data_IF_999269535340
#
_entry.id   IF_999269535340
#
_cell.length_a   1.000
_cell.length_b   1.000
_cell.length_c   1.000
_cell.angle_alpha   90.00
_cell.angle_beta   90.00
_cell.angle_gamma   90.00
#
_symmetry.space_group_name_H-M   'P 1'
#
loop_
_entity.id
_entity.type
_entity.pdbx_description
1 polymer ?
#
# COMPACT_ATOMS: atom_id res chain seq x y z
N UNK A 1 57.92 -5.23 -39.28
CA UNK A 1 56.78 -6.34 -38.71
C UNK A 1 55.74 -6.19 -37.43
N UNK A 2 54.54 -5.74 -37.49
CA UNK A 2 53.77 -5.22 -35.96
C UNK A 2 53.45 -6.92 -35.37
N UNK A 3 53.64 -7.26 -34.39
CA UNK A 3 53.47 -8.15 -33.71
C UNK A 3 52.47 -8.88 -33.53
N UNK A 4 52.06 -10.05 -34.27
CA UNK A 4 50.31 -10.21 -34.64
C UNK A 4 49.89 -10.81 -32.50
N UNK A 5 50.76 -10.47 -31.91
CA UNK A 5 50.28 -10.79 -31.04
C UNK A 5 49.55 -9.68 -30.14
N UNK A 6 50.14 -8.49 -30.18
CA UNK A 6 49.51 -7.19 -30.39
C UNK A 6 47.53 -6.94 -30.95
N UNK A 7 47.70 -7.18 -32.18
CA UNK A 7 46.79 -7.26 -33.30
C UNK A 7 45.46 -8.03 -32.56
N UNK A 8 45.82 -9.76 -32.23
CA UNK A 8 44.72 -10.44 -31.60
C UNK A 8 44.16 -9.79 -30.06
N UNK A 9 44.63 -8.64 -29.26
CA UNK A 9 44.62 -8.32 -27.41
C UNK A 9 43.28 -6.53 -28.48
N UNK A 10 43.52 -6.66 -28.94
CA UNK A 10 42.96 -5.10 -29.76
C UNK A 10 41.57 -5.44 -29.89
N UNK A 11 41.38 -6.70 -30.96
CA UNK A 11 40.22 -6.82 -31.72
C UNK A 11 39.39 -7.84 -30.39
N UNK A 12 40.18 -8.32 -29.33
CA UNK A 12 39.11 -9.02 -28.08
C UNK A 12 38.92 -7.67 -27.30
N UNK A 13 39.51 -6.75 -26.83
CA UNK A 13 38.61 -5.93 -26.40
C UNK A 13 37.46 -4.85 -27.27
N UNK A 14 37.57 -4.77 -28.25
CA UNK A 14 36.82 -4.33 -29.27
C UNK A 14 35.41 -5.18 -28.98
N UNK A 15 35.75 -6.28 -28.98
CA UNK A 15 34.35 -7.61 -29.42
C UNK A 15 33.85 -7.47 -27.70
N UNK A 16 34.34 -7.16 -26.86
CA UNK A 16 33.91 -6.88 -25.67
C UNK A 16 33.35 -5.63 -25.18
N UNK A 17 34.04 -4.61 -25.82
CA UNK A 17 33.69 -3.01 -26.06
C UNK A 17 31.75 -3.03 -26.56
N UNK A 18 31.83 -3.48 -27.50
CA UNK A 18 30.51 -3.78 -28.46
C UNK A 18 29.74 -4.38 -28.27
N UNK A 19 29.97 -5.66 -27.40
CA UNK A 19 28.74 -6.83 -26.99
C UNK A 19 28.29 -6.17 -25.36
N UNK A 20 28.82 -5.30 -24.39
CA UNK A 20 28.58 -4.80 -23.69
C UNK A 20 27.79 -3.85 -23.88
N UNK A 21 28.16 -2.64 -24.76
CA UNK A 21 27.12 -1.67 -25.38
C UNK A 21 26.28 -2.26 -25.95
N UNK A 22 25.66 -2.68 -26.73
CA UNK A 22 24.73 -3.53 -27.41
C UNK A 22 23.93 -4.31 -26.07
N UNK A 23 24.15 -4.92 -25.32
CA UNK A 23 23.35 -5.56 -24.53
C UNK A 23 23.20 -4.27 -23.52
N UNK A 24 23.61 -3.14 -23.13
CA UNK A 24 23.11 -1.94 -22.83
C UNK A 24 21.90 -1.20 -23.19
N UNK A 25 21.89 -0.78 -24.59
CA UNK A 25 20.95 -0.63 -26.09
C UNK A 25 19.71 -1.55 -25.70
N UNK A 26 20.12 -3.06 -25.88
CA UNK A 26 18.61 -3.71 -25.90
C UNK A 26 17.99 -3.57 -24.32
N UNK A 27 18.60 -3.43 -23.26
CA UNK A 27 18.36 -3.24 -21.93
C UNK A 27 17.20 -2.04 -22.08
N UNK A 28 17.89 -0.92 -22.32
CA UNK A 28 17.27 0.23 -22.36
C UNK A 28 15.86 0.42 -23.75
N UNK A 29 15.84 -0.25 -24.74
CA UNK A 29 14.86 -0.55 -25.90
C UNK A 29 14.19 -1.71 -25.29
N UNK A 30 14.10 -2.60 -24.30
CA UNK A 30 13.17 -3.78 -23.75
C UNK A 30 12.62 -2.93 -22.35
N UNK A 31 13.26 -1.71 -21.23
CA UNK A 31 12.58 -0.57 -20.71
C UNK A 31 11.49 0.48 -21.55
N UNK A 32 12.02 0.82 -22.47
CA UNK A 32 11.40 1.66 -23.46
C UNK A 32 9.91 1.16 -24.45
N UNK A 33 9.84 0.07 -24.48
CA UNK A 33 8.56 -1.14 -25.01
C UNK A 33 8.37 -1.61 -23.79
N UNK A 34 8.66 -1.56 -22.59
CA UNK A 34 7.76 -1.80 -21.12
C UNK A 34 7.24 -0.60 -21.06
N UNK A 35 8.02 0.11 -20.73
CA UNK A 35 7.02 2.03 -20.53
C UNK A 35 6.15 2.14 -21.86
N UNK A 36 5.93 1.89 -22.86
CA UNK A 36 5.04 1.97 -24.08
C UNK A 36 4.16 1.11 -23.52
N UNK A 37 3.85 0.00 -23.17
CA UNK A 37 3.11 -0.87 -22.77
C UNK A 37 2.24 -0.01 -21.66
N UNK A 38 2.47 -0.31 -20.58
CA UNK A 38 2.50 0.44 -19.22
C UNK A 38 1.30 1.28 -19.49
N UNK A 39 1.59 2.39 -20.09
CA UNK A 39 0.84 3.80 -20.27
C UNK A 39 -0.67 2.90 -21.32
N UNK A 40 -0.72 2.71 -21.85
CA UNK A 40 -2.14 2.04 -22.27
C UNK A 40 -3.09 1.30 -21.59
N UNK A 41 -2.69 0.76 -20.61
CA UNK A 41 -3.25 0.00 -19.33
C UNK A 41 -4.55 1.29 -18.25
N UNK A 42 -5.46 0.57 -18.49
CA UNK A 42 -6.29 1.90 -17.19
C UNK A 42 -6.42 1.00 -15.72
N UNK A 43 -5.27 -0.25 -15.59
CA UNK A 43 -4.83 -0.31 -14.03
C UNK A 43 -6.31 -0.95 -13.67
N UNK A 44 -7.19 -1.43 -13.99
CA UNK A 44 -8.91 -2.01 -13.56
C UNK A 44 -9.56 -0.78 -13.00
N UNK A 45 -9.26 0.79 -13.48
CA UNK A 45 -9.89 1.61 -13.31
C UNK A 45 -11.13 1.50 -14.11
N UNK A 46 -12.43 1.68 -13.00
CA UNK A 46 -13.71 1.69 -13.18
C UNK A 46 -13.96 3.21 -13.85
N UNK A 47 -14.28 3.33 -15.40
CA UNK A 47 -14.37 4.49 -15.73
C UNK A 47 -15.34 5.65 -15.25
N UNK A 48 -15.60 6.27 -14.07
CA UNK A 48 -16.60 7.30 -14.01
C UNK A 48 -17.48 8.30 -14.50
N UNK A 49 -18.32 8.00 -14.92
CA UNK A 49 -19.17 9.39 -15.53
C UNK A 49 -18.93 10.70 -15.14
N UNK A 50 -18.56 11.77 -15.81
CA UNK A 50 -18.37 12.80 -15.47
C UNK A 50 -19.28 13.58 -15.03
N UNK A 51 -18.71 14.14 -13.43
CA UNK A 51 -19.78 14.15 -12.47
C UNK A 51 -20.62 13.53 -11.77
N UNK A 52 -19.75 11.88 -11.88
CA UNK A 52 -20.68 11.19 -10.78
C UNK A 52 -20.55 11.94 -9.49
N UNK A 53 -20.83 11.08 -8.40
CA UNK A 53 -21.09 11.75 -7.09
C UNK A 53 -19.42 11.06 -6.75
N UNK A 54 -18.52 9.61 -6.77
CA UNK A 54 -17.76 9.27 -6.22
C UNK A 54 -16.66 10.37 -6.69
N UNK A 55 -16.68 11.20 -7.53
CA UNK A 55 -15.63 12.24 -7.90
C UNK A 55 -15.24 13.47 -6.80
N UNK A 56 -16.87 14.02 -6.74
CA UNK A 56 -17.16 14.79 -5.66
C UNK A 56 -16.96 14.07 -4.40
N UNK A 57 -16.96 13.12 -4.15
CA UNK A 57 -16.74 12.63 -2.98
C UNK A 57 -15.40 12.37 -2.98
N UNK A 58 -14.67 12.06 -3.48
CA UNK A 58 -12.81 12.11 -3.06
C UNK A 58 -12.46 13.17 -3.28
N UNK A 59 -12.85 14.53 -4.10
CA UNK A 59 -12.18 15.38 -3.76
C UNK A 59 -12.73 16.19 -3.03
N UNK A 60 -13.59 15.97 -1.94
CA UNK A 60 -13.82 16.75 -0.89
C UNK A 60 -13.27 15.95 0.03
N UNK A 61 -13.24 14.74 0.45
CA UNK A 61 -12.22 13.88 1.06
C UNK A 61 -11.48 13.90 1.69
N UNK A 62 -10.82 14.05 0.23
CA UNK A 62 -8.82 14.34 0.19
C UNK A 62 -8.87 15.71 0.87
N UNK A 63 -9.66 17.53 0.66
CA UNK A 63 -9.36 18.12 1.10
C UNK A 63 -10.13 18.00 3.06
N UNK A 64 -10.77 17.92 2.98
CA UNK A 64 -10.75 17.66 4.33
C UNK A 64 -9.85 16.70 5.55
N UNK A 65 -9.30 15.77 4.67
CA UNK A 65 -8.48 14.70 4.88
C UNK A 65 -7.26 16.17 5.34
N UNK A 66 -6.63 16.60 4.13
CA UNK A 66 -5.93 17.44 4.46
C UNK A 66 -5.52 18.72 5.62
N UNK A 67 -7.17 19.10 5.88
CA UNK A 67 -7.08 20.08 6.89
C UNK A 67 -7.20 19.63 8.04
N UNK A 68 -6.83 18.20 8.41
CA UNK A 68 -6.96 17.72 9.72
C UNK A 68 -5.81 17.87 10.37
N UNK A 69 -6.10 18.65 11.57
CA UNK A 69 -5.13 18.78 12.21
C UNK A 69 -5.16 17.13 13.49
N UNK A 70 -4.41 16.29 12.72
CA UNK A 70 -3.62 14.97 13.22
C UNK A 70 -2.69 14.75 13.25
N UNK A 71 -1.52 14.54 13.82
CA UNK A 71 -0.35 13.61 13.78
C UNK A 71 -0.85 12.25 13.59
N UNK A 72 -1.56 11.54 14.03
CA UNK A 72 -2.29 10.13 13.55
C UNK A 72 -3.23 9.80 12.45
N UNK A 73 -2.24 9.49 11.30
CA UNK A 73 -3.39 9.13 9.71
C UNK A 73 -4.46 8.77 9.89
N UNK A 74 -5.32 7.86 11.13
CA UNK A 74 -6.50 7.26 11.16
C UNK A 74 -7.37 8.18 11.95
N UNK A 75 -6.84 9.41 12.77
CA UNK A 75 -7.77 10.18 12.82
C UNK A 75 -8.22 11.13 12.00
N UNK A 76 -7.11 11.37 10.93
CA UNK A 76 -7.20 12.58 9.98
C UNK A 76 -8.31 11.66 9.18
N UNK A 77 -8.27 10.41 8.86
CA UNK A 77 -9.39 9.89 8.43
C UNK A 77 -10.80 9.32 8.49
N UNK A 78 -10.96 9.65 10.05
CA UNK A 78 -12.21 9.81 10.83
C UNK A 78 -12.75 11.35 10.97
N UNK A 79 -11.78 12.27 10.64
CA UNK A 79 -12.40 13.63 10.97
C UNK A 79 -12.66 13.89 9.44
N UNK A 80 -12.03 13.44 8.38
CA UNK A 80 -12.63 13.44 6.92
C UNK A 80 -13.61 12.75 6.27
N UNK A 81 -14.11 11.86 7.38
CA UNK A 81 -15.55 10.87 7.72
C UNK A 81 -16.37 11.73 8.09
N UNK A 82 -16.61 12.49 9.29
CA UNK A 82 -17.34 12.88 10.05
C UNK A 82 -17.71 14.07 8.92
N UNK A 83 -16.67 14.60 8.22
CA UNK A 83 -16.80 15.85 7.61
C UNK A 83 -17.67 15.56 6.50
N UNK A 84 -17.58 14.82 6.11
CA UNK A 84 -18.28 14.57 4.87
C UNK A 84 -19.48 12.90 4.72
N UNK A 85 -19.85 12.32 5.71
CA UNK A 85 -20.77 11.76 6.27
C UNK A 85 -22.24 11.92 5.90
N UNK A 86 -22.72 13.07 6.25
CA UNK A 86 -24.18 13.67 6.23
C UNK A 86 -24.25 13.57 4.41
N UNK A 87 -22.69 14.58 4.28
CA UNK A 87 -23.48 15.32 2.60
C UNK A 87 -23.00 14.44 1.40
N UNK A 88 -22.53 13.10 1.59
CA UNK A 88 -22.45 12.22 1.16
C UNK A 88 -22.58 10.60 1.35
N UNK A 89 -23.81 11.13 2.25
CA UNK A 89 -24.84 9.45 2.81
C UNK A 89 -24.86 7.98 1.99
N UNK A 90 -24.89 8.56 0.67
CA UNK A 90 -25.36 7.68 -0.63
C UNK A 90 -23.98 7.25 -1.50
N UNK A 91 -23.05 7.76 -1.28
CA UNK A 91 -21.57 7.22 -0.86
C UNK A 91 -21.04 6.27 -0.01
N UNK A 92 -21.62 6.50 1.41
CA UNK A 92 -20.93 5.89 2.71
C UNK A 92 -21.64 4.68 2.78
N UNK A 93 -23.17 4.72 2.80
CA UNK A 93 -24.03 3.72 2.91
C UNK A 93 -23.80 2.83 1.76
N UNK A 94 -23.12 3.16 0.40
CA UNK A 94 -23.57 2.19 -0.28
C UNK A 94 -22.27 1.56 -0.83
N UNK A 95 -21.99 0.26 -0.56
CA UNK A 95 -21.20 -0.91 -1.17
C UNK A 95 -20.49 -0.54 -2.36
N UNK A 96 -21.39 -0.38 -3.38
CA UNK A 96 -20.88 -0.64 -4.55
C UNK A 96 -20.31 1.00 -5.31
N UNK A 97 -21.12 2.39 -4.54
CA UNK A 97 -20.35 3.15 -4.39
C UNK A 97 -19.08 3.59 -4.27
N UNK A 98 -18.68 2.87 -2.77
CA UNK A 98 -17.22 3.09 -1.98
C UNK A 98 -16.53 1.89 -2.74
N UNK A 99 -16.74 0.77 -3.86
CA UNK A 99 -16.22 0.11 -4.31
C UNK A 99 -15.28 0.63 -5.26
N UNK A 100 -16.39 1.51 -6.03
CA UNK A 100 -15.90 2.58 -7.21
C UNK A 100 -14.86 3.58 -6.37
N UNK A 101 -14.93 4.24 -5.00
CA UNK A 101 -14.12 5.07 -4.81
C UNK A 101 -12.68 4.00 -4.50
N UNK A 102 -13.23 2.81 -3.63
CA UNK A 102 -11.81 2.05 -3.31
C UNK A 102 -11.23 2.18 -4.76
N UNK A 103 -12.18 1.27 -6.04
CA UNK A 103 -11.31 1.10 -7.73
C UNK A 103 -10.56 2.27 -8.00
N UNK A 104 -10.74 3.51 -7.81
CA UNK A 104 -10.27 4.70 -8.58
C UNK A 104 -9.31 4.81 -7.54
N UNK A 105 -8.28 5.04 -6.14
CA UNK A 105 -7.29 4.81 -5.51
C UNK A 105 -6.42 3.56 -6.06
N UNK A 106 -6.91 2.68 -5.92
CA UNK A 106 -5.96 1.41 -6.61
C UNK A 106 -5.58 1.51 -8.08
N UNK A 107 -6.42 2.35 -9.14
CA UNK A 107 -6.04 2.36 -10.33
C UNK A 107 -4.41 3.34 -10.34
N UNK A 108 -4.98 4.75 -9.59
CA UNK A 108 -4.21 5.72 -9.21
C UNK A 108 -3.14 5.48 -8.63
N UNK A 109 -3.08 4.48 -7.18
CA UNK A 109 -1.37 4.10 -7.08
C UNK A 109 -0.96 3.09 -7.80
N UNK A 110 -1.43 2.46 -8.32
CA UNK A 110 -1.06 1.67 -9.88
C UNK A 110 0.09 2.39 -10.90
N UNK A 111 -0.72 3.34 -10.88
CA UNK A 111 0.04 4.30 -11.83
C UNK A 111 1.16 5.05 -11.57
N UNK A 112 0.73 5.87 -9.99
CA UNK A 112 1.99 5.84 -9.06
C UNK A 112 2.96 5.11 -9.26
N UNK A 113 2.64 4.17 -8.97
CA UNK A 113 4.24 2.62 -8.45
C UNK A 113 4.81 2.73 -9.95
N UNK A 114 3.91 2.90 -11.03
CA UNK A 114 4.66 2.28 -12.19
C UNK A 114 5.59 3.66 -12.48
N UNK A 115 5.02 4.76 -12.45
CA UNK A 115 5.60 6.15 -13.11
C UNK A 115 6.96 5.96 -11.92
N UNK A 116 7.28 5.69 -10.75
CA UNK A 116 8.00 5.78 -9.88
C UNK A 116 7.51 6.79 -8.63
N UNK A 117 6.48 7.70 -8.83
CA UNK A 117 5.76 7.99 -7.63
C UNK A 117 5.43 7.43 -6.47
N UNK A 118 6.52 6.66 -5.39
CA UNK A 118 6.19 6.03 -3.96
C UNK A 118 5.40 6.68 -3.31
N UNK A 119 5.25 7.86 -3.03
CA UNK A 119 4.66 8.66 -1.75
C UNK A 119 3.25 8.94 -2.47
N UNK A 120 3.10 8.86 -4.14
CA UNK A 120 2.02 9.20 -4.04
C UNK A 120 0.92 7.85 -3.90
N UNK A 121 1.46 6.96 -4.70
CA UNK A 121 1.52 5.53 -4.35
C UNK A 121 1.20 5.08 -2.71
N UNK A 122 1.89 5.30 -2.03
CA UNK A 122 1.62 4.82 -0.38
C UNK A 122 0.29 5.59 -0.21
N UNK A 123 -0.26 7.33 0.21
CA UNK A 123 -1.44 7.80 0.21
C UNK A 123 -2.42 7.56 -0.58
N UNK A 124 -2.52 6.55 -1.91
CA UNK A 124 -3.29 5.87 -3.01
C UNK A 124 -4.12 4.40 -1.87
N UNK A 125 -2.69 4.00 -2.01
CA UNK A 125 -2.93 2.29 -0.75
C UNK A 125 -3.80 2.82 0.01
N UNK A 126 -3.25 3.71 0.99
CA UNK A 126 -3.92 4.55 2.01
C UNK A 126 -5.48 4.40 1.91
N UNK A 127 -5.59 4.94 1.28
CA UNK A 127 -7.13 5.66 1.21
C UNK A 127 -7.93 4.59 0.93
N UNK A 128 -7.30 3.70 -0.15
CA UNK A 128 -8.48 2.50 -0.83
C UNK A 128 -8.13 1.48 0.42
N UNK A 129 -7.02 1.54 1.40
CA UNK A 129 -7.17 0.48 2.06
C UNK A 129 -8.75 1.12 3.36
N UNK A 130 -8.33 1.63 3.74
CA UNK A 130 -9.28 2.73 4.72
C UNK A 130 -10.78 2.82 4.22
N UNK A 131 -10.84 3.26 3.26
CA UNK A 131 -12.30 2.33 2.29
C UNK A 131 -12.77 0.83 2.46
N UNK A 132 -11.68 0.39 2.00
CA UNK A 132 -12.01 -1.49 1.82
C UNK A 132 -12.49 -1.63 3.48
N UNK A 133 -11.54 -0.84 4.40
CA UNK A 133 -11.90 -1.62 5.97
C UNK A 133 -13.41 -0.59 6.37
N UNK A 134 -13.91 -0.06 5.62
CA UNK A 134 -15.48 0.95 5.69
C UNK A 134 -15.84 -0.53 5.24
N UNK A 135 -15.95 -0.03 4.51
CA UNK A 135 -16.93 -1.49 3.18
C UNK A 135 -17.01 -3.07 3.92
N UNK A 136 -15.68 -3.49 4.78
CA UNK A 136 -15.67 -4.62 5.55
C UNK A 136 -16.26 -4.36 7.24
N UNK A 137 -16.36 -3.17 7.62
CA UNK A 137 -16.98 -2.99 8.88
C UNK A 137 -18.45 -2.66 8.94
N UNK A 138 -18.58 -1.62 8.44
CA UNK A 138 -19.76 -0.93 8.41
C UNK A 138 -21.03 -1.94 7.27
N UNK A 139 -20.34 -1.99 6.22
CA UNK A 139 -21.72 -1.81 5.18
C UNK A 139 -22.04 -3.43 4.77
N UNK A 140 -20.78 -3.90 5.10
CA UNK A 140 -20.34 -5.67 4.79
C UNK A 140 -20.61 -6.33 5.98
N UNK A 141 -20.21 -6.50 7.36
CA UNK A 141 -20.27 -6.67 8.55
C UNK A 141 -19.23 -7.79 8.17
N UNK A 142 -18.15 -8.12 7.50
CA UNK A 142 -16.94 -8.99 7.21
C UNK A 142 -15.98 -9.50 8.35
N UNK A 143 -15.67 -8.12 9.35
CA UNK A 143 -14.75 -7.83 10.26
C UNK A 143 -15.63 -6.98 11.14
N UNK A 144 -14.87 -7.34 12.20
CA UNK A 144 -15.42 -6.97 13.66
C UNK A 144 -14.97 -4.91 13.69
N UNK A 145 -13.92 -5.03 13.58
CA UNK A 145 -13.49 -3.46 13.72
C UNK A 145 -12.00 -3.29 12.63
N UNK A 146 -11.97 -1.97 12.42
CA UNK A 146 -10.80 -1.14 11.19
C UNK A 146 -9.42 -1.96 11.64
N UNK A 147 -8.86 -2.05 11.17
CA UNK A 147 -7.00 -2.40 11.42
C UNK A 147 -6.38 -1.17 10.65
N UNK A 148 -6.76 -0.27 11.89
CA UNK A 148 -5.65 0.90 12.11
C UNK A 148 -4.39 0.91 12.14
N UNK A 149 -3.66 -0.42 12.27
CA UNK A 149 -2.58 -0.92 12.37
C UNK A 149 -1.73 -1.05 10.83
N UNK A 150 -2.66 -1.57 10.38
CA UNK A 150 -2.57 -1.84 8.53
C UNK A 150 -2.83 -1.25 7.53
N UNK A 151 -3.79 0.15 8.22
CA UNK A 151 -3.43 1.39 7.43
C UNK A 151 -2.37 2.39 7.61
N UNK A 152 -1.91 2.33 9.05
CA UNK A 152 -0.51 3.17 9.44
C UNK A 152 0.42 2.47 8.66
N UNK A 153 0.90 1.42 8.48
CA UNK A 153 1.58 0.54 7.93
C UNK A 153 1.63 0.78 5.72
N UNK A 154 0.75 0.75 5.75
CA UNK A 154 0.50 1.10 4.14
C UNK A 154 1.42 2.59 3.53
N UNK A 155 0.30 3.75 4.87
CA UNK A 155 1.51 4.53 4.83
C UNK A 155 2.57 5.09 4.76
N UNK A 156 3.87 3.90 4.91
CA UNK A 156 4.99 4.40 4.94
C UNK A 156 5.55 2.65 4.36
N UNK A 157 4.60 1.96 3.55
CA UNK A 157 4.75 0.51 3.23
C UNK A 157 6.45 0.61 2.42
N UNK A 158 7.10 -0.62 2.64
CA UNK A 158 8.76 -0.43 1.78
C UNK A 158 7.81 -0.70 0.18
N UNK A 159 8.76 -0.92 -1.05
CA UNK A 159 8.31 -0.79 -2.28
C UNK A 159 7.48 -2.67 -2.41
N UNK A 160 8.34 -3.44 -1.49
CA UNK A 160 7.49 -4.81 -1.55
C UNK A 160 6.18 -5.05 -1.22
N UNK A 161 6.01 -4.56 -0.03
CA UNK A 161 5.05 -4.11 0.73
C UNK A 161 3.65 -3.57 -0.37
N UNK A 162 3.95 -2.55 -0.54
CA UNK A 162 3.23 -1.49 -1.29
C UNK A 162 3.04 -1.84 -3.15
N UNK A 163 3.72 -2.92 -4.03
CA UNK A 163 3.67 -3.52 -5.04
C UNK A 163 2.62 -4.48 -4.69
N UNK A 164 3.32 -5.51 -3.72
CA UNK A 164 2.45 -6.50 -3.43
C UNK A 164 0.57 -6.33 -2.68
N UNK A 165 0.63 -5.25 -2.54
CA UNK A 165 -0.72 -4.40 -2.04
C UNK A 165 -1.88 -4.33 -3.27
N UNK A 166 -1.21 -3.49 -4.11
CA UNK A 166 -2.01 -3.23 -5.23
C UNK A 166 -2.28 -4.30 -6.01
N UNK A 167 -0.94 -5.78 -6.53
CA UNK A 167 -1.20 -6.76 -6.78
C UNK A 167 -2.05 -7.62 -6.36
N UNK A 168 -2.41 -7.82 -5.27
CA UNK A 168 -3.57 -8.25 -4.69
C UNK A 168 -4.81 -7.78 -5.14
N UNK A 169 -5.37 -6.42 -5.11
CA UNK A 169 -6.42 -6.09 -5.14
C UNK A 169 -6.90 -5.76 -6.78
N UNK A 170 -5.65 -5.77 -7.92
CA UNK A 170 -6.14 -5.18 -8.99
C UNK A 170 -5.41 -6.26 -10.28
N UNK A 171 -6.46 -6.66 -11.00
CA UNK A 171 -5.99 -7.96 -11.97
C UNK A 171 -5.15 -7.58 -13.26
N UNK A 172 -4.24 -6.57 -12.95
CA UNK A 172 -2.77 -6.14 -13.88
C UNK A 172 -1.95 -6.83 -13.76
N UNK A 173 -1.87 -7.93 -14.06
CA UNK A 173 -0.75 -8.54 -14.58
C UNK A 173 0.47 -8.12 -15.01
N UNK A 174 0.05 -7.59 -16.50
CA UNK A 174 1.22 -7.61 -17.50
C UNK A 174 1.81 -6.08 -17.03
N UNK A 175 1.73 -5.45 -15.95
CA UNK A 175 2.31 -4.48 -15.15
C UNK A 175 2.69 -4.57 -14.07
N UNK A 176 1.87 -5.13 -12.97
CA UNK A 176 2.26 -5.68 -11.79
C UNK A 176 3.01 -6.54 -11.24
N UNK A 177 3.19 -7.84 -12.13
CA UNK A 177 4.05 -9.02 -11.95
C UNK A 177 5.50 -8.08 -12.67
N UNK A 178 5.54 -7.16 -13.59
CA UNK A 178 7.21 -6.70 -13.84
C UNK A 178 7.35 -5.93 -12.72
N UNK A 179 6.88 -4.94 -12.19
CA UNK A 179 6.96 -3.91 -10.99
C UNK A 179 7.47 -5.24 -9.58
N UNK A 180 6.65 -6.28 -9.05
CA UNK A 180 6.72 -6.76 -8.30
C UNK A 180 8.21 -7.29 -8.19
N UNK A 181 8.33 -8.61 -9.80
CA UNK A 181 9.59 -8.82 -10.38
C UNK A 181 11.14 -8.03 -9.65
N UNK A 182 11.02 -6.78 -9.65
CA UNK A 182 12.11 -5.83 -9.78
C UNK A 182 11.99 -5.41 -8.08
N UNK A 183 11.12 -5.71 -6.99
CA UNK A 183 10.77 -5.58 -5.56
C UNK A 183 10.76 -6.46 -4.99
N UNK A 184 10.66 -7.78 -5.47
CA UNK A 184 10.30 -9.11 -4.54
C UNK A 184 11.38 -9.36 -3.49
N UNK A 185 12.81 -8.87 -3.86
CA UNK A 185 13.83 -9.46 -3.09
C UNK A 185 14.04 -7.79 -1.44
N UNK A 186 13.31 -7.28 -1.88
CA UNK A 186 13.21 -5.90 -0.92
C UNK A 186 12.40 -6.65 0.23
N UNK A 187 13.04 -6.39 1.58
CA UNK A 187 12.54 -6.85 2.73
C UNK A 187 11.75 -6.44 3.37
N UNK A 188 10.45 -7.07 3.32
CA UNK A 188 9.21 -6.67 3.86
C UNK A 188 9.13 -5.93 5.22
N UNK A 189 9.16 -4.66 5.38
CA UNK A 189 8.98 -4.00 6.73
C UNK A 189 8.09 -3.45 7.74
N UNK A 190 7.99 -3.82 8.98
CA UNK A 190 6.65 -3.62 9.71
C UNK A 190 7.02 -2.91 10.37
N UNK A 191 6.03 -1.88 12.17
CA UNK A 191 6.12 -0.85 12.42
C UNK A 191 6.08 -1.63 13.64
N UNK A 192 7.06 -1.28 14.79
CA UNK A 192 6.81 -1.88 16.13
C UNK A 192 5.67 -0.20 16.67
N UNK A 193 4.00 -1.09 17.33
CA UNK A 193 3.56 0.01 17.75
C UNK A 193 4.32 0.69 19.27
N UNK A 194 5.26 0.06 19.32
CA UNK A 194 5.73 1.02 20.93
C UNK A 194 6.39 2.34 20.14
N UNK A 195 5.73 3.98 20.55
CA UNK A 195 6.47 4.67 20.00
C UNK A 195 7.63 5.04 20.70
N UNK A 196 8.34 4.70 21.50
CA UNK A 196 9.06 4.42 22.53
C UNK A 196 10.69 3.49 21.90
N UNK A 197 10.33 2.50 20.70
CA UNK A 197 10.84 1.71 20.67
C UNK A 197 12.73 2.13 19.70
N UNK A 198 13.91 1.60 20.15
CA UNK A 198 14.70 1.79 20.03
C UNK A 198 15.13 1.98 18.77
N UNK A 199 14.53 1.05 17.76
CA UNK A 199 14.77 0.82 16.48
C UNK A 199 14.59 2.19 15.71
N UNK A 200 15.55 2.54 14.41
CA UNK A 200 15.02 3.86 13.83
C UNK A 200 13.73 3.49 12.93
N UNK A 201 13.22 4.62 13.01
CA UNK A 201 11.51 4.86 12.65
C UNK A 201 10.76 3.45 13.04
N UNK A 202 11.06 3.27 14.68
CA UNK A 202 10.21 1.91 14.89
C UNK A 202 10.02 0.71 14.00
N UNK A 203 10.99 0.59 12.60
CA UNK A 203 10.57 -0.38 11.59
C UNK A 203 11.67 -1.76 12.25
N UNK A 204 11.39 -2.70 11.97
CA UNK A 204 11.76 -4.23 11.69
C UNK A 204 11.58 -5.14 9.93
N UNK A 205 11.91 -5.76 10.40
CA UNK A 205 11.84 -6.66 9.59
C UNK A 205 10.37 -7.53 9.47
N UNK A 206 9.35 -7.68 9.08
CA UNK A 206 7.83 -8.70 9.27
C UNK A 206 8.34 -9.79 9.72
N UNK A 207 9.13 -10.55 8.85
CA UNK A 207 9.29 -11.84 9.59
C UNK A 207 9.71 -12.03 10.99
N UNK A 208 10.24 -10.92 11.73
CA UNK A 208 10.71 -11.21 12.92
C UNK A 208 9.68 -10.34 14.30
N UNK A 209 8.28 -9.89 13.50
CA UNK A 209 7.00 -9.13 14.06
C UNK A 209 6.61 -10.23 14.86
N UNK A 210 6.33 -9.65 16.49
CA UNK A 210 5.22 -10.59 16.82
C UNK A 210 3.79 -9.91 16.98
N UNK A 211 2.77 -10.70 16.94
CA UNK A 211 1.23 -9.92 17.00
C UNK A 211 1.21 -9.79 18.70
N UNK A 212 0.31 -8.98 19.21
CA UNK A 212 -0.43 -8.98 20.37
C UNK A 212 -0.98 -10.31 20.63
N UNK A 213 -0.67 -11.23 21.29
CA UNK A 213 -1.22 -12.73 22.06
C UNK A 213 -2.70 -12.32 22.39
N UNK A 214 -2.94 -11.66 22.77
CA UNK A 214 -4.68 -11.30 22.90
C UNK A 214 -5.38 -10.61 21.99
N UNK A 215 -5.04 -9.26 21.05
CA UNK A 215 -6.10 -9.04 20.17
C UNK A 215 -5.32 -8.97 18.88
N UNK A 216 -4.34 -9.60 18.95
CA UNK A 216 -3.67 -9.38 17.50
C UNK A 216 -3.58 -8.54 16.17
N UNK A 217 -4.15 -7.78 16.77
CA UNK A 217 -4.42 -6.33 16.21
C UNK A 217 -3.17 -4.93 16.28
N UNK A 218 -2.33 -5.66 16.93
CA UNK A 218 -1.01 -4.61 16.92
C UNK A 218 0.18 -5.62 17.78
N UNK A 219 1.55 -4.73 16.38
CA UNK A 219 2.78 -5.80 15.81
C UNK A 219 3.56 -4.97 16.89
N UNK A 220 4.85 -5.64 17.38
CA UNK A 220 5.70 -5.89 18.42
C UNK A 220 7.19 -6.48 17.91
N UNK A 221 8.51 -5.64 17.58
CA UNK A 221 9.59 -5.87 17.37
C UNK A 221 9.63 -7.21 18.54
N UNK A 222 9.90 -6.95 19.81
CA UNK A 222 10.34 -7.72 20.77
C UNK A 222 9.22 -7.76 22.02
N UNK A 223 9.18 -8.52 23.32
CA UNK A 223 8.34 -9.14 24.40
C UNK A 223 8.58 -7.53 25.02
N UNK A 224 9.49 -6.95 25.24
CA UNK A 224 10.29 -5.86 25.66
C UNK A 224 9.50 -4.53 25.64
N UNK A 225 8.79 -4.29 23.85
CA UNK A 225 7.91 -3.15 23.17
C UNK A 225 6.73 -3.35 23.88
N UNK A 226 6.38 -5.08 23.73
CA UNK A 226 5.00 -5.08 23.92
C UNK A 226 4.35 -4.93 25.48
N UNK A 227 5.54 -5.23 26.47
CA UNK A 227 5.39 -4.59 27.95
C UNK A 227 5.46 -3.21 27.92
N UNK A 228 6.53 -2.72 27.64
CA UNK A 228 7.02 -1.34 27.45
C UNK A 228 5.34 -0.44 26.86
N UNK A 229 4.70 -0.72 25.74
CA UNK A 229 3.64 -0.16 25.14
C UNK A 229 2.13 -1.00 26.18
N UNK A 230 2.70 -2.16 27.16
CA UNK A 230 1.34 -2.03 27.65
C UNK A 230 0.23 -1.26 28.05
N UNK A 231 0.95 -0.16 28.88
CA UNK A 231 0.14 0.90 29.95
C UNK A 231 -0.77 1.21 28.36
N UNK A 232 -0.69 1.90 27.68
CA UNK A 232 -1.47 2.40 26.87
C UNK A 232 -2.21 1.40 25.92
N UNK A 233 -1.38 0.46 25.32
CA UNK A 233 -2.33 -0.71 24.70
C UNK A 233 -3.21 -0.97 25.47
N UNK A 234 -3.45 -1.58 26.61
CA UNK A 234 -4.23 -2.36 27.65
C UNK A 234 -6.50 -2.39 27.29
N UNK A 235 -6.37 -0.80 27.24
CA UNK A 235 -7.50 -0.51 26.82
C UNK A 235 -8.02 -0.75 25.73
N UNK A 236 -7.41 -0.47 24.32
CA UNK A 236 -7.61 -0.94 23.65
C UNK A 236 -7.67 -2.19 22.95
N UNK A 237 -6.48 -3.10 23.82
CA UNK A 237 -6.74 -4.46 23.88
C UNK A 237 -8.06 -5.17 24.09
N UNK A 238 -8.64 -4.87 24.85
CA UNK A 238 -9.90 -5.30 25.81
C UNK A 238 -11.14 -4.95 24.85
N UNK A 239 -10.86 -3.72 24.17
CA UNK A 239 -11.76 -3.46 23.09
C UNK A 239 -12.36 -4.20 22.15
N UNK A 240 -10.84 -4.35 21.47
CA UNK A 240 -10.46 -5.55 20.28
C UNK A 240 -11.10 -6.89 20.54
N UNK A 241 -10.53 -7.26 21.72
CA UNK A 241 -11.27 -8.37 22.23
C UNK A 241 -12.68 -8.97 22.48
N UNK A 242 -13.38 -8.27 22.88
CA UNK A 242 -14.90 -7.62 23.46
C UNK A 242 -15.54 -7.29 21.76
N UNK A 243 -15.86 -6.48 20.61
CA UNK A 243 -15.81 -6.44 19.73
C UNK A 243 -15.56 -8.06 18.71
N UNK A 244 -14.87 -8.15 18.81
CA UNK A 244 -14.27 -9.58 18.21
C UNK A 244 -15.23 -10.62 18.57
N UNK A 245 -15.25 -10.76 19.80
CA UNK A 245 -16.22 -11.60 20.56
C UNK A 245 -17.80 -11.49 20.03
N UNK A 246 -18.21 -10.10 20.46
CA UNK A 246 -19.64 -10.00 19.62
C UNK A 246 -19.49 -9.94 18.38
N UNK A 247 -19.33 -9.97 17.62
CA UNK A 247 -18.76 -10.14 16.21
C UNK A 247 -19.14 -11.52 15.83
N UNK A 248 -18.10 -12.48 16.54
CA UNK A 248 -18.42 -14.42 16.27
C UNK A 248 -19.66 -14.61 16.70
N UNK A 249 -20.00 -14.45 17.67
CA UNK A 249 -21.53 -14.88 18.30
C UNK A 249 -22.55 -14.34 17.29
N UNK A 250 -22.54 -12.92 16.82
CA UNK A 250 -23.21 -12.16 15.86
C UNK A 250 -23.90 -13.26 14.88
N UNK A 251 -21.78 -13.95 14.44
CA UNK A 251 -21.86 -14.68 12.89
C UNK A 251 -22.46 -16.00 13.12
N UNK A 252 -22.56 -16.92 14.54
CA UNK A 252 -23.07 -18.50 14.55
C UNK A 252 -24.78 -17.91 14.90
N UNK A 253 -25.44 -16.85 15.38
CA UNK A 253 -26.57 -16.88 15.44
C UNK A 253 -27.36 -16.83 13.74
#
# INVERSE_FOLDING_TARGET
>A
MVSRKKAKGKARKEAQSKETQDASVASHMQKLQINHILRSCTHGAIPLPKGHICERFTRHYEKQYDNASSDMIVKAFEQAHEATKETYADVWDDASEMELVCSSYLAMGTQAILDGFTSDARIDATYANYFEQHIAVKLKKTQASIDAQKISELNDADPHTLVSYFRNHIPCSSCLDVKYNQVKSTKKMGECSNEKCSLRYNKVERSSMMSCGRCRMTHYCSPQCQKAHWPMHTNKCNEFVKEKAEFDLKRQA
#
